data_IF_505292727013
#
_entry.id   IF_505292727013
#
_cell.length_a   1.000
_cell.length_b   1.000
_cell.length_c   1.000
_cell.angle_alpha   90.00
_cell.angle_beta   90.00
_cell.angle_gamma   90.00
#
_symmetry.space_group_name_H-M   'P 1'
#
loop_
_entity.id
_entity.type
_entity.pdbx_description
1 polymer ?
#
# COMPACT_ATOMS: atom_id res chain seq x y z
N UNK A 1 -5.77 -19.08 -29.37
CA UNK A 1 -6.65 -18.95 -27.71
C UNK A 1 -7.01 -17.55 -27.89
N UNK A 2 -7.87 -17.16 -27.87
CA UNK A 2 -8.37 -15.67 -27.77
C UNK A 2 -8.36 -15.63 -26.37
N UNK A 3 -7.59 -14.43 -25.61
CA UNK A 3 -7.48 -14.12 -24.60
C UNK A 3 -9.15 -13.80 -24.02
N UNK A 4 -9.95 -14.26 -22.91
CA UNK A 4 -10.76 -13.78 -22.84
C UNK A 4 -11.04 -12.43 -22.26
N UNK A 5 -11.77 -11.77 -22.90
CA UNK A 5 -12.48 -9.99 -22.40
C UNK A 5 -12.53 -9.92 -20.65
N UNK A 6 -12.61 -10.96 -20.13
CA UNK A 6 -12.69 -10.83 -18.35
C UNK A 6 -11.15 -10.87 -17.67
N UNK A 7 -10.19 -11.76 -18.65
CA UNK A 7 -9.02 -11.86 -18.57
C UNK A 7 -8.16 -10.66 -18.57
N UNK A 8 -8.55 -9.66 -20.05
CA UNK A 8 -7.96 -8.51 -19.72
C UNK A 8 -8.21 -7.53 -19.17
N UNK A 9 -9.57 -7.48 -18.67
CA UNK A 9 -10.00 -6.67 -17.63
C UNK A 9 -9.22 -7.00 -16.05
N UNK A 10 -9.14 -8.33 -15.45
CA UNK A 10 -8.49 -8.52 -14.35
C UNK A 10 -7.15 -7.66 -14.66
N UNK A 11 -6.36 -8.25 -15.69
CA UNK A 11 -4.60 -7.59 -15.97
C UNK A 11 -5.22 -6.13 -15.63
N UNK A 12 -6.12 -5.16 -16.25
CA UNK A 12 -5.88 -4.18 -16.06
C UNK A 12 -6.05 -3.64 -14.97
N UNK A 13 -7.00 -4.02 -14.15
CA UNK A 13 -7.31 -3.34 -12.87
C UNK A 13 -6.28 -4.07 -11.55
N UNK A 14 -5.30 -4.92 -12.07
CA UNK A 14 -4.32 -5.44 -10.86
C UNK A 14 -3.47 -4.62 -11.18
N UNK A 15 -3.03 -4.23 -12.66
CA UNK A 15 -1.68 -3.28 -12.87
C UNK A 15 -1.60 -2.22 -12.27
N UNK A 16 -3.20 -1.46 -12.80
CA UNK A 16 -3.61 -0.24 -12.12
C UNK A 16 -3.44 -0.11 -10.50
N UNK A 17 -3.99 -1.22 -9.50
CA UNK A 17 -4.24 -1.28 -8.42
C UNK A 17 -2.19 -0.90 -7.93
N UNK A 18 -1.57 -1.69 -8.67
CA UNK A 18 0.11 -1.84 -8.54
C UNK A 18 0.76 -0.64 -8.69
N UNK A 19 0.32 -0.18 -9.80
CA UNK A 19 0.51 1.35 -10.21
C UNK A 19 0.66 2.28 -9.19
N UNK A 20 -1.34 2.31 -8.56
CA UNK A 20 -0.74 3.30 -7.66
C UNK A 20 -0.30 3.13 -6.64
N UNK A 21 -0.14 1.62 -5.85
CA UNK A 21 0.21 1.98 -5.34
C UNK A 21 1.85 2.03 -4.56
N UNK A 22 2.09 1.96 -5.86
CA UNK A 22 3.73 2.05 -6.33
C UNK A 22 4.17 3.74 -6.11
N UNK A 23 3.08 4.33 -6.61
CA UNK A 23 2.98 5.86 -7.14
C UNK A 23 2.99 6.28 -5.34
N UNK A 24 2.09 5.32 -4.65
CA UNK A 24 1.65 5.99 -2.74
C UNK A 24 2.87 5.72 -2.30
N UNK A 25 3.57 4.26 -2.51
CA UNK A 25 4.80 4.10 -1.61
C UNK A 25 6.22 4.48 -1.31
N UNK A 26 6.28 4.98 -2.94
CA UNK A 26 7.44 5.86 -3.85
C UNK A 26 8.11 6.71 -2.23
N UNK A 27 7.04 8.21 -1.95
CA UNK A 27 7.16 9.11 -0.69
C UNK A 27 7.26 8.51 0.59
N UNK A 28 6.89 7.55 0.90
CA UNK A 28 6.81 6.87 1.80
C UNK A 28 8.42 6.02 2.02
N UNK A 29 8.80 5.71 0.77
CA UNK A 29 10.35 4.98 0.85
C UNK A 29 11.25 5.97 0.86
N UNK A 30 10.82 7.18 0.51
CA UNK A 30 12.00 8.41 0.40
C UNK A 30 12.21 8.47 1.81
N UNK A 31 11.06 8.73 2.61
CA UNK A 31 11.22 9.18 3.64
C UNK A 31 11.67 8.59 4.97
N UNK A 32 11.14 7.11 4.80
CA UNK A 32 11.87 5.84 5.75
C UNK A 32 13.27 5.44 4.91
N UNK A 33 13.77 5.49 4.41
CA UNK A 33 15.06 6.11 3.79
C UNK A 33 16.18 6.78 4.03
N UNK A 34 15.47 7.54 5.15
CA UNK A 34 16.59 8.64 6.01
C UNK A 34 16.58 8.27 7.13
N UNK A 35 15.77 7.05 7.64
CA UNK A 35 16.16 6.75 8.84
C UNK A 35 17.27 5.80 8.83
N UNK A 36 17.40 5.71 10.15
CA UNK A 36 18.72 4.36 10.54
C UNK A 36 18.04 2.91 10.23
N UNK A 37 18.29 1.73 10.28
CA UNK A 37 17.41 0.98 10.46
C UNK A 37 16.70 0.42 12.01
N UNK A 38 17.42 1.16 13.01
CA UNK A 38 17.27 1.07 14.24
C UNK A 38 16.12 1.86 14.68
N UNK A 39 16.12 3.39 13.97
CA UNK A 39 14.97 3.98 14.44
C UNK A 39 13.89 3.67 13.56
N UNK A 40 13.91 3.09 11.98
CA UNK A 40 12.87 1.74 10.93
C UNK A 40 12.19 0.75 12.30
N UNK A 41 12.97 0.16 12.65
CA UNK A 41 12.18 -0.60 13.48
C UNK A 41 11.68 -0.07 14.91
N UNK A 42 11.76 1.17 14.75
CA UNK A 42 11.92 1.69 16.47
C UNK A 42 10.03 2.18 16.02
N UNK A 43 10.47 2.66 14.71
CA UNK A 43 8.81 3.22 14.31
C UNK A 43 7.79 2.08 13.56
N UNK A 44 8.12 1.04 12.92
CA UNK A 44 7.38 0.19 13.09
C UNK A 44 7.11 -0.77 13.83
N UNK A 45 7.42 -0.89 15.34
CA UNK A 45 6.94 -1.45 16.18
C UNK A 45 6.17 -0.34 17.07
N UNK A 46 6.56 0.86 17.34
CA UNK A 46 5.87 1.70 18.16
C UNK A 46 5.28 2.37 17.71
N UNK A 47 5.53 3.47 16.83
CA UNK A 47 4.85 4.59 15.88
C UNK A 47 4.17 4.34 14.86
N UNK A 48 4.18 3.07 14.45
CA UNK A 48 3.06 2.72 13.56
C UNK A 48 1.63 2.73 13.81
N UNK A 49 1.16 3.25 14.80
CA UNK A 49 -0.37 2.56 15.45
C UNK A 49 -0.06 4.25 15.84
N UNK A 50 -1.57 5.10 15.12
CA UNK A 50 -1.25 6.48 15.35
C UNK A 50 -1.65 6.70 16.99
N UNK A 51 -2.12 6.08 17.59
CA UNK A 51 -2.58 5.99 19.30
C UNK A 51 -1.60 6.21 20.14
N UNK A 52 0.14 5.93 19.08
CA UNK A 52 1.09 5.69 20.22
C UNK A 52 1.84 6.78 19.72
N UNK A 53 1.21 8.04 18.92
CA UNK A 53 2.46 9.14 18.49
C UNK A 53 2.25 10.34 19.16
N UNK A 54 1.77 10.38 20.31
CA UNK A 54 1.64 11.68 20.85
C UNK A 54 2.98 12.10 21.54
N UNK A 55 3.73 10.96 22.04
CA UNK A 55 5.47 11.40 22.48
C UNK A 55 6.21 11.18 20.72
N UNK A 56 5.85 11.18 19.86
CA UNK A 56 6.59 10.63 18.43
C UNK A 56 7.86 11.63 18.52
N UNK A 57 8.92 11.41 18.39
CA UNK A 57 9.87 12.45 18.21
C UNK A 57 9.82 12.81 16.56
N UNK A 58 10.48 14.23 16.28
CA UNK A 58 9.81 15.12 15.21
C UNK A 58 10.68 14.20 13.84
N UNK A 59 11.86 13.65 13.95
CA UNK A 59 12.50 12.60 12.86
C UNK A 59 11.43 11.20 12.23
N UNK A 60 10.34 11.27 12.90
CA UNK A 60 9.38 9.89 12.70
C UNK A 60 8.17 10.85 12.33
N UNK A 61 8.11 11.94 12.22
CA UNK A 61 6.89 12.71 11.53
C UNK A 61 6.39 12.22 10.10
N UNK A 62 7.50 12.84 9.23
CA UNK A 62 7.69 12.67 7.91
C UNK A 62 6.96 11.23 7.53
N UNK A 63 7.82 10.21 8.19
CA UNK A 63 7.67 8.78 7.63
C UNK A 63 6.04 8.17 8.53
N UNK A 64 5.54 8.55 9.56
CA UNK A 64 3.78 8.74 10.04
C UNK A 64 3.20 9.45 9.07
N UNK A 65 3.52 10.36 8.73
CA UNK A 65 2.46 11.68 7.58
C UNK A 65 2.28 10.79 6.39
N UNK A 66 3.47 10.07 5.82
CA UNK A 66 3.76 9.46 4.49
C UNK A 66 2.62 8.20 4.15
N UNK A 67 2.96 7.15 5.72
CA UNK A 67 2.57 6.17 6.08
C UNK A 67 1.24 6.43 5.73
N UNK A 68 0.61 7.03 6.30
CA UNK A 68 -1.45 7.50 7.02
C UNK A 68 -1.37 7.68 5.55
N UNK A 69 -1.07 8.05 4.42
CA UNK A 69 -1.61 9.02 3.21
C UNK A 69 -1.81 7.46 2.30
N UNK A 70 -0.26 6.47 2.54
CA UNK A 70 -0.05 5.63 1.91
C UNK A 70 -1.10 3.82 2.27
N UNK A 71 -1.93 4.75 3.23
CA UNK A 71 -1.95 2.86 4.06
C UNK A 71 -3.59 2.74 3.02
N UNK A 72 -4.64 4.12 3.29
CA UNK A 72 -5.94 3.53 2.82
C UNK A 72 -6.14 2.94 1.17
N UNK A 73 -5.00 4.20 0.28
CA UNK A 73 -4.48 3.64 -0.95
C UNK A 73 -4.30 2.30 -0.80
N UNK A 74 -3.23 2.00 0.17
CA UNK A 74 -2.99 0.07 -0.43
C UNK A 74 -4.35 -0.69 0.38
N UNK A 75 -5.07 -0.56 1.18
CA UNK A 75 -6.37 -1.23 1.48
C UNK A 75 -7.01 -0.84 0.71
N UNK A 76 -7.15 0.08 -0.20
CA UNK A 76 -8.27 -0.28 -0.98
C UNK A 76 -7.87 -0.92 -2.16
N UNK A 77 -6.71 -0.77 -2.79
CA UNK A 77 -5.88 -1.22 -4.15
C UNK A 77 -5.80 -2.38 -3.68
N UNK A 78 -5.52 -3.00 -2.46
CA UNK A 78 -5.62 -4.73 -1.99
C UNK A 78 -7.11 -5.85 -2.29
N UNK A 79 -8.13 -4.92 -1.52
CA UNK A 79 -9.44 -5.19 -1.69
C UNK A 79 -10.07 -5.05 -2.67
N UNK A 80 -9.97 -4.25 -3.87
CA UNK A 80 -10.23 -3.75 -5.11
C UNK A 80 -9.65 -5.95 -6.04
N UNK A 81 -7.94 -5.29 -5.73
CA UNK A 81 -7.49 -6.37 -6.50
C UNK A 81 -7.90 -8.09 -5.87
N UNK A 82 -8.18 -8.18 -4.78
CA UNK A 82 -8.93 -9.91 -4.51
C UNK A 82 -10.24 -9.73 -4.81
N UNK A 83 -10.97 -8.83 -4.57
CA UNK A 83 -12.28 -8.79 -5.57
C UNK A 83 -12.43 -9.03 -6.53
N UNK A 84 -12.08 -8.22 -7.54
CA UNK A 84 -11.80 -8.32 -9.30
C UNK A 84 -11.33 -9.73 -9.17
N UNK A 85 -10.41 -10.12 -8.31
CA UNK A 85 -9.95 -11.81 -8.68
C UNK A 85 -11.17 -12.99 -8.48
N UNK A 86 -11.34 -12.79 -6.95
CA UNK A 86 -12.52 -13.06 -6.53
C UNK A 86 -14.03 -13.24 -7.83
N UNK A 87 -13.90 -12.17 -8.30
CA UNK A 87 -14.77 -12.17 -9.14
C UNK A 87 -14.86 -12.99 -10.86
N UNK A 88 -13.51 -13.14 -11.42
CA UNK A 88 -12.94 -13.63 -12.52
C UNK A 88 -13.38 -15.58 -12.26
N UNK A 89 -13.10 -15.55 -10.78
CA UNK A 89 -12.92 -17.35 -10.26
C UNK A 89 -14.94 -18.03 -10.32
N UNK A 90 -15.16 -16.35 -9.64
CA UNK A 90 -16.70 -17.47 -9.15
C UNK A 90 -17.60 -16.73 -10.66
N UNK A 91 -17.51 -16.00 -11.53
CA UNK A 91 -18.55 -15.37 -12.85
C UNK A 91 -18.05 -16.91 -14.16
N UNK A 92 -16.84 -17.52 -14.06
CA UNK A 92 -15.87 -18.51 -14.74
C UNK A 92 -15.49 -17.36 -15.61
N UNK A 93 -14.04 -17.94 -15.20
CA UNK A 93 -12.89 -17.15 -16.09
C UNK A 93 -12.76 -18.57 -17.39
#
# INVERSE_FOLDING_TARGET
MAIDLNLILLIIVVVTCMWLMLRVSRPLRAEAAKLTVDQARTFHQKYRNKANRADMPPEFRAVAEASDRARPVTIAACAASAASIAAYIFIGG
#
